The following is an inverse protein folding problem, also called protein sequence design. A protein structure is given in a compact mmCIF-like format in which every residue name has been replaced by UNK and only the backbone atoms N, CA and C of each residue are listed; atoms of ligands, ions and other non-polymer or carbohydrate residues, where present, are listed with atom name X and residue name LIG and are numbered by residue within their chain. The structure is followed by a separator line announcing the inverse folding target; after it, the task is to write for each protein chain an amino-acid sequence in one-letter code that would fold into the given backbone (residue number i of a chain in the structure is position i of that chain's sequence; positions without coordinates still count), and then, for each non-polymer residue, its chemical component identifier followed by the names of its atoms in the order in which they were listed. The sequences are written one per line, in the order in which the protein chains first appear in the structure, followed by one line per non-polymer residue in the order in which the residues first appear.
data_IF_844074680038
#
_entry.id   IF_844074680038
#
_cell.length_a   1.000
_cell.length_b   1.000
_cell.length_c   1.000
_cell.angle_alpha   90.00
_cell.angle_beta   90.00
_cell.angle_gamma   90.00
#
_symmetry.space_group_name_H-M   'P 1'
#
loop_
_entity.id
_entity.type
_entity.pdbx_description
1 polymer ?
#
# COMPACT_ATOMS: atom_id res chain seq x y z
N UNK A 1 -26.52 8.03 52.84
CA UNK A 1 -26.60 8.50 51.21
C UNK A 1 -26.24 7.19 50.14
N UNK A 2 -27.35 6.33 49.73
CA UNK A 2 -27.21 5.05 49.31
C UNK A 2 -26.40 4.71 48.08
N UNK A 3 -25.28 3.88 47.66
CA UNK A 3 -24.96 3.84 46.23
C UNK A 3 -26.11 3.18 45.78
N UNK A 4 -26.76 3.54 44.29
CA UNK A 4 -27.48 3.48 43.34
C UNK A 4 -26.90 2.38 42.44
N UNK A 5 -26.84 0.73 42.78
CA UNK A 5 -26.38 0.05 41.66
C UNK A 5 -27.43 -0.20 40.24
N UNK A 6 -26.39 0.89 39.24
CA UNK A 6 -26.85 0.51 37.78
C UNK A 6 -25.98 -1.26 37.44
N UNK A 7 -27.77 -1.28 37.19
CA UNK A 7 -26.85 -2.43 36.03
C UNK A 7 -27.11 -2.41 34.64
N UNK A 8 -25.99 -3.30 34.02
CA UNK A 8 -25.85 -2.45 32.47
C UNK A 8 -26.60 -3.04 31.87
N UNK A 9 -27.38 -2.30 30.95
CA UNK A 9 -28.24 -2.57 29.89
C UNK A 9 -27.46 -2.96 28.84
N UNK A 10 -27.44 -4.34 28.69
CA UNK A 10 -26.94 -4.98 27.39
C UNK A 10 -28.08 -4.89 26.19
N UNK A 11 -27.08 -4.58 25.42
CA UNK A 11 -27.56 -3.74 24.22
C UNK A 11 -28.65 -4.54 23.64
N UNK A 12 -29.48 -4.00 22.68
CA UNK A 12 -30.62 -4.72 22.21
C UNK A 12 -30.34 -5.58 21.34
N UNK A 13 -29.24 -5.07 20.43
CA UNK A 13 -28.37 -5.77 19.65
C UNK A 13 -27.89 -7.64 20.07
N UNK A 14 -27.40 -7.06 21.45
CA UNK A 14 -26.92 -8.42 22.15
C UNK A 14 -28.02 -9.57 21.96
N UNK A 15 -28.96 -9.09 22.77
CA UNK A 15 -30.49 -9.98 22.35
C UNK A 15 -30.74 -10.82 21.52
N UNK A 16 -31.09 -9.75 20.11
CA UNK A 16 -31.30 -10.18 18.76
C UNK A 16 -29.85 -11.04 18.20
N UNK A 17 -28.76 -11.14 18.54
CA UNK A 17 -27.90 -11.78 18.12
C UNK A 17 -27.86 -13.34 18.93
N UNK A 18 -28.31 -13.34 19.95
CA UNK A 18 -28.02 -14.58 20.55
C UNK A 18 -29.66 -15.34 20.28
N UNK A 19 -30.98 -14.40 19.91
CA UNK A 19 -31.75 -15.36 19.13
C UNK A 19 -31.97 -15.73 18.30
N UNK A 20 -30.90 -15.03 17.10
CA UNK A 20 -31.05 -15.43 16.14
C UNK A 20 -29.85 -16.42 15.47
N UNK A 21 -28.96 -16.99 16.51
CA UNK A 21 -27.70 -17.99 17.05
C UNK A 21 -28.56 -19.35 17.02
N UNK A 22 -29.27 -19.06 18.47
CA UNK A 22 -30.63 -20.31 18.94
C UNK A 22 -31.96 -20.48 17.68
N UNK A 23 -31.77 -19.61 17.46
CA UNK A 23 -32.80 -20.11 15.81
C UNK A 23 -32.18 -20.77 15.09
N UNK A 24 -30.41 -20.51 14.32
CA UNK A 24 -30.04 -21.11 13.86
C UNK A 24 -29.63 -22.61 14.10
N UNK A 25 -28.78 -22.76 15.53
CA UNK A 25 -28.68 -24.11 15.37
C UNK A 25 -29.92 -24.67 16.01
N UNK A 26 -30.92 -24.67 16.13
CA UNK A 26 -32.26 -25.54 16.27
C UNK A 26 -32.77 -25.77 14.87
N UNK A 27 -33.04 -24.75 13.92
CA UNK A 27 -33.07 -25.07 12.76
C UNK A 27 -31.88 -26.18 11.93
N UNK A 28 -30.93 -26.18 12.62
CA UNK A 28 -29.58 -27.03 12.13
C UNK A 28 -29.68 -28.52 12.19
N UNK A 29 -30.30 -28.31 13.83
CA UNK A 29 -30.85 -29.73 14.58
C UNK A 29 -32.01 -30.85 13.96
N UNK A 30 -32.78 -29.78 13.32
CA UNK A 30 -33.82 -30.55 12.23
C UNK A 30 -33.77 -30.97 10.98
N UNK A 31 -32.38 -30.48 10.62
CA UNK A 31 -31.76 -31.16 8.99
C UNK A 31 -30.90 -32.05 9.12
N UNK A 32 -30.39 -33.04 10.76
CA UNK A 32 -29.41 -33.83 11.03
C UNK A 32 -30.23 -35.82 10.81
N UNK A 33 -31.25 -35.73 11.02
CA UNK A 33 -31.96 -36.41 10.59
C UNK A 33 -32.94 -37.46 9.28
N UNK A 34 -31.75 -37.76 8.31
CA UNK A 34 -32.26 -38.95 7.39
C UNK A 34 -31.49 -39.31 6.06
N UNK A 35 -31.42 -40.93 5.86
CA UNK A 35 -31.38 -42.07 4.58
C UNK A 35 -30.83 -41.23 3.78
N UNK A 36 -29.41 -41.66 3.52
CA UNK A 36 -29.42 -41.76 1.80
C UNK A 36 -30.24 -41.58 0.31
N UNK A 37 -30.32 -41.20 -0.09
CA UNK A 37 -30.77 -41.26 -1.58
C UNK A 37 -31.60 -40.47 -2.30
N UNK A 38 -32.44 -39.84 -1.99
CA UNK A 38 -33.47 -38.92 -2.19
C UNK A 38 -33.47 -37.49 -1.26
N UNK A 39 -32.81 -36.14 -2.48
CA UNK A 39 -32.96 -35.15 -2.41
C UNK A 39 -34.44 -34.41 -1.66
N UNK A 40 -34.49 -33.55 -0.39
CA UNK A 40 -35.54 -33.21 -0.12
C UNK A 40 -35.88 -32.08 -1.24
N UNK A 41 -36.97 -31.83 -0.90
CA UNK A 41 -37.56 -30.92 -2.39
C UNK A 41 -36.90 -29.35 -1.82
N UNK A 42 -37.29 -29.37 -0.45
CA UNK A 42 -36.04 -27.82 -0.23
C UNK A 42 -34.32 -28.04 -0.22
N UNK A 43 -33.49 -29.33 -0.48
CA UNK A 43 -32.12 -28.95 -1.39
C UNK A 43 -32.38 -28.73 -2.97
N UNK A 44 -33.50 -28.55 -3.55
CA UNK A 44 -33.96 -28.53 -5.14
C UNK A 44 -33.84 -26.75 -5.42
N UNK A 45 -34.61 -26.33 -3.81
CA UNK A 45 -35.07 -24.96 -3.95
C UNK A 45 -33.93 -24.01 -3.52
N UNK A 46 -32.72 -24.97 -2.68
CA UNK A 46 -31.41 -23.94 -2.58
C UNK A 46 -30.52 -24.09 -3.92
N UNK A 47 -30.87 -25.71 -4.21
CA UNK A 47 -29.58 -25.26 -5.48
C UNK A 47 -30.43 -24.18 -6.49
N UNK A 48 -31.83 -24.16 -6.84
CA UNK A 48 -32.59 -23.27 -7.73
C UNK A 48 -31.23 -21.70 -7.54
N UNK A 49 -31.72 -21.57 -5.92
CA UNK A 49 -31.63 -20.53 -5.47
C UNK A 49 -30.17 -19.82 -5.99
N UNK A 50 -28.80 -20.74 -5.22
CA UNK A 50 -27.38 -20.45 -5.55
C UNK A 50 -27.31 -20.90 -7.00
N UNK A 51 -28.11 -21.24 -8.06
CA UNK A 51 -28.07 -21.12 -9.48
C UNK A 51 -28.15 -19.39 -9.54
N UNK A 52 -29.55 -19.38 -9.49
CA UNK A 52 -30.03 -18.05 -9.66
C UNK A 52 -28.78 -16.81 -9.35
N UNK A 53 -28.86 -17.07 -7.66
CA UNK A 53 -27.42 -15.81 -7.21
C UNK A 53 -26.12 -15.40 -7.54
N UNK A 54 -25.77 -17.22 -9.01
CA UNK A 54 -24.64 -17.10 -9.73
C UNK A 54 -24.95 -16.34 -10.41
N UNK A 55 -26.37 -16.23 -11.83
CA UNK A 55 -26.61 -16.21 -12.61
C UNK A 55 -26.65 -14.34 -12.17
N UNK A 56 -26.91 -14.24 -11.48
CA UNK A 56 -27.05 -12.63 -11.18
C UNK A 56 -25.95 -12.00 -10.94
N UNK A 57 -24.94 -13.03 -10.51
CA UNK A 57 -23.69 -12.35 -10.26
C UNK A 57 -22.69 -11.96 -11.38
N UNK A 58 -22.82 -13.00 -12.46
CA UNK A 58 -22.68 -13.19 -13.53
C UNK A 58 -22.94 -11.69 -14.74
N UNK A 59 -24.37 -11.61 -14.62
CA UNK A 59 -24.67 -10.35 -15.43
C UNK A 59 -24.36 -9.06 -14.55
N UNK A 60 -24.18 -9.09 -13.11
CA UNK A 60 -23.54 -7.72 -12.74
C UNK A 60 -22.01 -7.50 -13.09
N UNK A 61 -21.14 -8.64 -12.97
CA UNK A 61 -20.41 -8.55 -13.88
C UNK A 61 -19.73 -7.95 -15.56
N UNK A 62 -21.04 -8.46 -16.19
CA UNK A 62 -20.94 -8.33 -17.83
C UNK A 62 -21.15 -6.63 -18.08
N UNK A 63 -22.22 -6.47 -16.77
CA UNK A 63 -22.46 -4.98 -16.43
C UNK A 63 -21.22 -3.99 -16.05
N UNK A 64 -20.79 -4.45 -15.57
CA UNK A 64 -19.46 -3.61 -15.20
C UNK A 64 -18.42 -3.43 -15.97
N UNK A 65 -18.14 -4.55 -16.73
CA UNK A 65 -17.30 -4.69 -17.85
C UNK A 65 -18.06 -3.51 -18.94
N UNK A 66 -19.16 -3.82 -19.57
CA UNK A 66 -19.78 -2.73 -20.47
C UNK A 66 -19.82 -1.23 -19.61
N UNK A 67 -19.99 -1.00 -18.17
CA UNK A 67 -19.80 0.36 -18.01
C UNK A 67 -17.98 0.94 -18.22
N UNK A 68 -17.04 -0.16 -18.09
CA UNK A 68 -15.65 -0.07 -18.09
C UNK A 68 -15.47 0.50 -19.72
N UNK A 69 -15.97 -0.08 -20.68
CA UNK A 69 -15.65 0.19 -22.17
C UNK A 69 -16.53 1.34 -22.26
N UNK A 70 -17.73 1.61 -21.58
CA UNK A 70 -17.62 2.93 -22.08
C UNK A 70 -17.39 4.27 -21.28
N UNK A 71 -16.80 3.96 -20.37
CA UNK A 71 -15.81 5.16 -19.76
C UNK A 71 -14.44 5.42 -20.63
N UNK A 72 -14.05 3.91 -21.20
CA UNK A 72 -12.63 4.03 -21.81
C UNK A 72 -13.05 4.60 -23.43
N UNK A 73 -14.14 4.36 -23.84
CA UNK A 73 -14.27 5.44 -24.78
C UNK A 73 -14.51 6.73 -25.11
N UNK A 74 -14.96 7.04 -23.68
CA UNK A 74 -15.89 8.29 -23.15
C UNK A 74 -14.07 9.13 -23.04
N UNK A 75 -13.08 8.39 -22.63
CA UNK A 75 -11.83 9.11 -22.23
C UNK A 75 -10.88 9.51 -23.53
N UNK A 76 -10.56 8.17 -24.03
CA UNK A 76 -10.68 8.73 -25.40
C UNK A 76 -10.80 9.63 -26.59
N UNK A 77 -11.81 9.94 -26.59
CA UNK A 77 -13.07 11.01 -26.90
C UNK A 77 -12.09 12.02 -26.47
N UNK A 78 -12.23 12.26 -25.14
CA UNK A 78 -11.81 13.29 -24.17
C UNK A 78 -10.57 13.71 -24.66
N UNK A 79 -9.32 12.70 -24.67
CA UNK A 79 -8.10 12.93 -25.10
C UNK A 79 -8.10 13.22 -27.03
N UNK A 80 -9.11 12.91 -27.03
CA UNK A 80 -8.77 13.70 -28.66
C UNK A 80 -9.32 14.59 -28.93
N UNK A 81 -10.49 15.34 -27.66
CA UNK A 81 -11.12 17.28 -27.98
C UNK A 81 -9.82 17.78 -27.53
N UNK A 82 -8.75 17.14 -26.21
CA UNK A 82 -7.98 18.04 -25.80
C UNK A 82 -6.83 18.09 -26.79
N UNK A 83 -6.37 16.77 -27.84
CA UNK A 83 -5.77 17.45 -28.99
C UNK A 83 -5.97 18.40 -29.95
N UNK A 84 -7.49 18.64 -30.05
CA UNK A 84 -7.59 19.67 -31.05
C UNK A 84 -7.10 20.93 -30.13
N UNK A 85 -7.62 21.30 -29.18
CA UNK A 85 -7.50 22.51 -28.18
C UNK A 85 -6.30 22.94 -28.50
N UNK A 86 -5.33 21.90 -27.73
CA UNK A 86 -3.96 22.22 -28.23
C UNK A 86 -3.28 22.79 -29.35
N UNK A 87 -4.08 22.55 -30.46
CA UNK A 87 -3.28 22.88 -31.80
C UNK A 87 -4.32 24.32 -31.80
N UNK A 88 -4.99 24.37 -31.64
CA UNK A 88 -6.01 25.61 -31.32
C UNK A 88 -4.94 26.77 -31.06
N UNK A 89 -4.95 26.75 -29.56
CA UNK A 89 -3.82 27.22 -27.98
C UNK A 89 -2.32 27.61 -29.26
N UNK A 90 -1.65 26.47 -29.44
CA UNK A 90 -0.70 26.29 -30.40
C UNK A 90 -0.47 27.56 -31.84
N UNK A 91 -1.35 27.45 -32.26
CA UNK A 91 -2.02 28.64 -33.34
C UNK A 91 -1.83 30.30 -32.87
N UNK A 92 -3.05 30.23 -31.56
CA UNK A 92 -3.04 31.39 -31.32
C UNK A 92 -1.24 31.47 -30.74
N UNK A 93 -0.69 31.16 -29.52
CA UNK A 93 0.37 31.51 -29.02
C UNK A 93 1.30 31.31 -30.17
N UNK A 94 1.56 30.81 -31.29
CA UNK A 94 2.68 31.17 -32.40
C UNK A 94 2.06 32.55 -33.13
N UNK A 95 0.49 33.10 -32.88
CA UNK A 95 0.35 34.36 -33.60
C UNK A 95 0.51 35.44 -32.35
N UNK A 96 0.44 35.09 -30.90
CA UNK A 96 0.53 36.32 -30.19
C UNK A 96 2.23 36.50 -30.02
N UNK A 97 2.95 35.66 -29.84
CA UNK A 97 4.61 35.48 -29.49
C UNK A 97 5.42 35.93 -30.93
N UNK A 98 4.91 35.72 -32.45
CA UNK A 98 5.32 36.29 -33.20
C UNK A 98 4.72 37.33 -33.92
N UNK A 99 5.32 38.46 -33.48
CA UNK A 99 4.80 39.81 -33.66
C UNK A 99 5.03 40.23 -34.84
N UNK A 100 4.46 40.00 -36.14
CA UNK A 100 4.09 40.22 -37.34
C UNK A 100 2.42 40.89 -38.08
N UNK A 101 1.69 41.76 -37.28
CA UNK A 101 0.69 41.57 -37.18
C UNK A 101 0.30 41.88 -38.66
N UNK A 102 0.83 42.66 -39.77
CA UNK A 102 1.05 42.87 -41.09
C UNK A 102 1.02 41.66 -41.92
N UNK A 103 2.20 40.48 -41.35
CA UNK A 103 2.05 39.28 -42.18
C UNK A 103 0.59 38.29 -42.43
N UNK A 104 -0.32 38.11 -40.80
CA UNK A 104 -1.29 37.71 -40.62
C UNK A 104 -2.14 37.71 -41.49
N UNK A 105 -2.41 38.97 -41.46
CA UNK A 105 -3.50 39.22 -42.40
C UNK A 105 -3.72 38.54 -43.99
N UNK A 106 -2.46 38.74 -44.65
CA UNK A 106 -1.97 37.98 -45.78
C UNK A 106 -1.83 36.55 -46.16
N UNK A 107 -1.21 36.31 -44.99
CA UNK A 107 -1.59 34.94 -44.49
C UNK A 107 -2.38 34.51 -44.18
N UNK A 108 -3.38 34.80 -43.87
CA UNK A 108 -5.09 34.47 -43.54
C UNK A 108 -5.75 34.44 -44.84
N UNK A 109 -5.20 35.56 -45.59
CA UNK A 109 -6.51 35.33 -47.09
C UNK A 109 -5.83 34.38 -47.82
N UNK A 110 -4.27 34.22 -47.86
CA UNK A 110 -3.89 32.84 -48.68
C UNK A 110 -4.23 31.80 -48.05
N UNK A 111 -4.52 31.34 -46.49
CA UNK A 111 -5.07 30.32 -45.82
C UNK A 111 -6.53 30.08 -45.98
N UNK A 112 -7.18 31.01 -46.45
CA UNK A 112 -8.67 31.00 -46.81
C UNK A 112 -8.39 30.52 -48.47
N UNK A 113 -7.87 31.27 -49.14
CA UNK A 113 -7.76 30.52 -50.64
C UNK A 113 -7.40 29.32 -50.78
N UNK A 114 -6.25 29.20 -50.38
CA UNK A 114 -5.66 27.38 -50.12
C UNK A 114 -7.15 26.31 -49.27
N UNK A 115 -7.62 26.93 -48.25
CA UNK A 115 -8.87 26.06 -47.92
C UNK A 115 -10.16 26.27 -48.58
N UNK A 116 -10.52 26.97 -49.45
CA UNK A 116 -11.55 26.92 -50.39
C UNK A 116 -11.02 26.26 -51.85
N UNK A 117 -9.85 26.61 -52.26
CA UNK A 117 -9.42 25.88 -52.99
C UNK A 117 -8.94 24.11 -52.91
N UNK A 118 -8.56 23.51 -51.36
CA UNK A 118 -8.72 22.58 -51.01
C UNK A 118 -10.33 22.23 -50.88
N UNK A 119 -10.91 22.58 -50.48
CA UNK A 119 -12.05 22.13 -50.57
C UNK A 119 -13.17 22.06 -51.56
N UNK A 120 -12.87 22.84 -52.72
CA UNK A 120 -13.13 22.67 -54.26
C UNK A 120 -12.27 20.99 -54.56
N UNK A 121 -11.32 20.72 -54.48
CA UNK A 121 -10.33 19.56 -54.96
C UNK A 121 -11.29 18.34 -54.11
N UNK A 122 -11.04 18.62 -52.71
CA UNK A 122 -11.73 17.38 -52.27
C UNK A 122 -13.33 17.00 -51.95
N UNK A 123 -14.10 17.83 -52.20
CA UNK A 123 -15.25 17.73 -53.22
C UNK A 123 -15.31 17.29 -54.35
N UNK A 124 -14.03 17.95 -55.64
CA UNK A 124 -13.96 16.81 -56.34
C UNK A 124 -13.44 15.40 -56.23
N UNK A 125 -12.18 15.66 -55.61
CA UNK A 125 -12.37 13.83 -55.13
C UNK A 125 -12.87 13.16 -54.55
N UNK A 126 -14.03 13.76 -53.73
CA UNK A 126 -15.12 12.93 -53.19
C UNK A 126 -15.35 12.58 -54.23
N UNK A 127 -16.45 13.57 -54.99
CA UNK A 127 -17.28 13.32 -56.31
C UNK A 127 -16.87 12.51 -57.60
N UNK A 128 -15.36 12.11 -57.37
CA UNK A 128 -14.49 11.34 -58.52
C UNK A 128 -14.81 10.25 -57.54
N UNK A 129 -14.72 9.82 -56.24
CA UNK A 129 -14.47 8.60 -55.76
C UNK A 129 -16.00 7.36 -55.79
N UNK A 130 -16.76 8.75 -55.10
CA UNK A 130 -18.36 8.14 -55.39
C UNK A 130 -18.81 8.04 -56.77
N UNK A 131 -18.38 8.39 -58.00
CA UNK A 131 -18.97 8.13 -58.97
C UNK A 131 -18.06 6.84 -59.62
N UNK A 132 -16.82 6.73 -59.09
CA UNK A 132 -15.58 5.71 -59.57
C UNK A 132 -16.36 4.16 -58.40
N UNK A 133 -16.96 4.32 -57.50
CA UNK A 133 -17.23 3.19 -56.45
C UNK A 133 -19.23 3.43 -57.10
N UNK A 134 -19.82 4.27 -57.94
CA UNK A 134 -20.81 3.48 -58.26
C UNK A 134 -20.60 3.00 -60.14
N UNK A 135 -19.81 2.91 -60.56
CA UNK A 135 -19.51 3.24 -61.75
C UNK A 135 -18.27 1.69 -61.78
N UNK A 136 -17.88 1.08 -60.67
CA UNK A 136 -17.01 -0.10 -60.14
C UNK A 136 -18.07 -0.62 -59.86
N UNK A 137 -18.58 -2.00 -60.78
CA UNK A 137 -19.05 -3.00 -60.15
C UNK A 137 -18.09 -3.88 -59.09
N UNK A 138 -18.29 -3.79 -57.72
CA UNK A 138 -18.08 -4.22 -56.34
C UNK A 138 -17.40 -5.71 -56.60
N UNK A 139 -16.14 -6.09 -57.51
CA UNK A 139 -15.44 -7.09 -56.88
C UNK A 139 -15.07 -6.98 -55.81
N UNK A 140 -16.21 -8.37 -54.88
CA UNK A 140 -15.86 -8.60 -53.71
C UNK A 140 -14.54 -8.93 -53.71
N UNK A 141 -13.30 -8.01 -53.41
CA UNK A 141 -12.02 -8.32 -52.81
C UNK A 141 -11.68 -9.25 -51.89
N UNK A 142 -10.74 -10.23 -52.40
CA UNK A 142 -10.79 -11.70 -51.70
C UNK A 142 -10.12 -11.50 -50.39
N UNK A 143 -9.86 -10.34 -49.85
CA UNK A 143 -9.70 -9.63 -48.54
C UNK A 143 -10.87 -9.71 -47.27
N UNK A 144 -12.04 -9.42 -48.06
CA UNK A 144 -13.71 -9.30 -47.39
C UNK A 144 -13.90 -10.85 -47.45
N UNK A 145 -13.22 -11.88 -47.83
CA UNK A 145 -13.75 -13.30 -47.96
C UNK A 145 -12.57 -13.53 -46.99
N UNK A 146 -11.31 -13.98 -46.98
CA UNK A 146 -10.60 -14.13 -46.23
C UNK A 146 -10.90 -13.16 -44.61
N UNK A 147 -11.59 -12.39 -44.02
CA UNK A 147 -11.67 -12.02 -42.69
C UNK A 147 -12.97 -12.40 -42.44
N UNK A 148 -13.98 -13.00 -43.05
CA UNK A 148 -15.20 -13.78 -42.88
C UNK A 148 -14.95 -15.00 -42.60
N UNK A 149 -13.79 -15.79 -43.08
CA UNK A 149 -13.31 -16.99 -43.08
C UNK A 149 -12.49 -16.87 -41.93
N UNK A 150 -12.05 -15.79 -41.30
CA UNK A 150 -11.20 -16.09 -40.32
C UNK A 150 -12.22 -15.74 -39.25
N UNK A 151 -13.29 -15.04 -39.42
CA UNK A 151 -13.82 -14.80 -38.18
C UNK A 151 -14.76 -15.85 -37.77
N UNK A 152 -15.05 -16.92 -38.90
CA UNK A 152 -15.52 -18.27 -38.99
C UNK A 152 -15.11 -19.12 -37.84
N UNK A 153 -13.29 -19.47 -38.29
CA UNK A 153 -12.93 -19.62 -37.83
C UNK A 153 -12.52 -19.58 -36.26
N UNK A 154 -12.42 -18.61 -35.96
CA UNK A 154 -12.30 -18.47 -34.38
C UNK A 154 -13.85 -18.68 -33.72
N UNK A 155 -14.59 -18.64 -34.67
CA UNK A 155 -16.05 -18.78 -33.71
C UNK A 155 -15.86 -20.17 -33.94
N UNK A 156 -15.95 -20.90 -34.74
CA UNK A 156 -15.65 -22.63 -34.32
C UNK A 156 -14.44 -23.16 -33.33
N UNK A 157 -13.56 -22.50 -33.40
CA UNK A 157 -12.67 -22.53 -32.17
C UNK A 157 -13.36 -22.55 -30.58
N UNK A 158 -14.08 -21.15 -31.06
CA UNK A 158 -15.13 -20.95 -29.40
C UNK A 158 -15.71 -22.17 -29.14
N UNK A 159 -16.53 -22.29 -30.02
CA UNK A 159 -17.45 -23.18 -30.18
C UNK A 159 -16.45 -24.59 -29.89
N UNK A 160 -15.21 -25.21 -30.04
CA UNK A 160 -14.86 -26.57 -29.89
C UNK A 160 -14.45 -25.79 -28.53
N UNK A 161 -13.70 -24.96 -28.29
CA UNK A 161 -13.24 -24.53 -26.76
C UNK A 161 -14.11 -24.88 -25.69
N UNK A 162 -15.59 -24.57 -25.99
CA UNK A 162 -16.61 -24.61 -25.16
C UNK A 162 -16.75 -25.91 -24.98
N UNK A 163 -16.81 -26.81 -26.00
CA UNK A 163 -17.06 -28.13 -26.21
C UNK A 163 -16.30 -29.09 -25.24
N UNK A 164 -15.19 -28.61 -25.11
CA UNK A 164 -13.78 -29.20 -24.94
C UNK A 164 -14.46 -29.33 -23.27
N UNK A 165 -14.28 -27.98 -23.14
CA UNK A 165 -14.25 -27.29 -21.30
C UNK A 165 -15.68 -28.65 -20.86
N UNK A 166 -16.64 -28.31 -21.51
CA UNK A 166 -17.96 -29.10 -21.04
C UNK A 166 -17.77 -30.64 -20.95
N UNK A 167 -16.81 -31.07 -22.00
CA UNK A 167 -16.60 -32.62 -21.76
C UNK A 167 -15.71 -33.00 -20.35
N UNK A 168 -14.47 -32.01 -20.55
CA UNK A 168 -13.80 -32.14 -19.44
C UNK A 168 -14.40 -32.03 -18.21
N UNK A 169 -15.44 -30.99 -18.02
CA UNK A 169 -16.45 -31.18 -16.51
C UNK A 169 -17.37 -32.26 -16.54
N UNK A 170 -18.01 -32.38 -17.62
CA UNK A 170 -18.21 -33.75 -17.71
C UNK A 170 -18.19 -34.71 -16.90
N UNK A 171 -16.92 -35.27 -17.86
CA UNK A 171 -15.51 -36.74 -17.66
C UNK A 171 -15.33 -36.71 -16.25
N UNK A 172 -15.01 -35.26 -15.33
CA UNK A 172 -14.98 -35.38 -14.34
C UNK A 172 -16.02 -35.31 -13.44
N UNK A 173 -17.10 -34.97 -13.82
CA UNK A 173 -18.20 -35.51 -12.41
C UNK A 173 -19.03 -36.39 -12.79
N UNK A 174 -18.70 -37.46 -14.41
CA UNK A 174 -18.70 -38.40 -14.32
C UNK A 174 -17.78 -39.48 -13.44
N UNK A 175 -16.72 -39.25 -13.92
CA UNK A 175 -15.77 -39.77 -12.86
C UNK A 175 -15.68 -39.72 -11.17
N UNK A 176 -16.21 -38.60 -10.78
CA UNK A 176 -16.42 -38.29 -9.34
C UNK A 176 -17.94 -39.44 -9.22
N UNK A 177 -18.36 -39.47 -9.91
CA UNK A 177 -20.12 -39.99 -9.51
C UNK A 177 -19.58 -41.42 -9.53
N UNK A 178 -18.72 -41.97 -10.39
CA UNK A 178 -18.38 -43.62 -10.61
C UNK A 178 -17.31 -43.80 -9.91
N UNK A 179 -16.50 -43.03 -9.35
CA UNK A 179 -15.79 -43.28 -7.58
C UNK A 179 -16.38 -43.31 -6.51
N UNK A 180 -17.18 -42.93 -6.32
CA UNK A 180 -18.43 -42.31 -5.61
C UNK A 180 -19.66 -43.66 -5.53
N UNK A 181 -20.07 -44.20 -6.62
CA UNK A 181 -20.56 -45.40 -6.58
C UNK A 181 -19.68 -46.53 -6.30
N UNK A 182 -18.49 -46.71 -6.89
CA UNK A 182 -17.68 -47.75 -6.44
C UNK A 182 -17.22 -47.67 -5.16
N UNK A 183 -17.65 -46.83 -4.09
CA UNK A 183 -17.03 -46.95 -2.66
C UNK A 183 -15.82 -46.34 -2.29
N UNK A 184 -15.36 -45.66 -3.35
CA UNK A 184 -13.89 -44.72 -3.17
C UNK A 184 -14.14 -43.56 -2.17
N UNK A 185 -15.33 -43.39 -2.03
CA UNK A 185 -15.42 -42.02 -1.55
C UNK A 185 -15.55 -40.84 -2.64
N UNK A 186 -16.04 -39.24 -2.03
CA UNK A 186 -15.34 -38.14 -3.02
C UNK A 186 -13.99 -38.11 -2.08
N UNK A 187 -13.10 -36.98 -3.63
CA UNK A 187 -11.87 -36.86 -3.68
C UNK A 187 -12.07 -36.35 -1.90
N UNK A 188 -10.51 -37.25 -1.06
CA UNK A 188 -10.48 -36.25 -0.34
C UNK A 188 -10.12 -34.56 -0.30
N UNK A 189 -10.89 -33.58 0.25
CA UNK A 189 -11.06 -32.06 -0.20
C UNK A 189 -9.31 -31.98 0.42
N UNK A 190 -8.85 -30.74 -0.50
CA UNK A 190 -7.69 -30.46 -0.55
C UNK A 190 -7.41 -30.13 1.17
N UNK A 191 -6.60 -30.20 1.88
CA UNK A 191 -6.63 -30.32 3.43
C UNK A 191 -6.91 -28.77 3.26
N UNK A 192 -7.93 -28.14 4.00
CA UNK A 192 -8.02 -26.80 4.25
C UNK A 192 -6.91 -26.33 4.58
N UNK A 193 -6.30 -25.06 3.77
CA UNK A 193 -4.74 -24.42 4.01
C UNK A 193 -5.37 -23.72 5.75
N UNK A 194 -4.49 -24.41 6.61
CA UNK A 194 -4.79 -23.34 7.56
C UNK A 194 -4.84 -21.66 7.68
N UNK A 195 -5.55 -21.43 8.86
CA UNK A 195 -5.93 -19.84 8.49
C UNK A 195 -4.87 -19.20 8.66
N UNK A 196 -4.64 -18.26 7.84
CA UNK A 196 -3.58 -16.85 8.03
C UNK A 196 -3.17 -16.51 9.53
N UNK A 197 -4.12 -16.72 10.53
CA UNK A 197 -4.05 -16.23 12.06
C UNK A 197 -2.98 -17.40 12.01
N UNK A 198 -3.39 -18.76 12.09
CA UNK A 198 -3.17 -20.38 12.51
C UNK A 198 -1.17 -20.13 12.23
N UNK A 199 -1.43 -19.76 10.46
CA UNK A 199 0.03 -19.86 10.26
C UNK A 199 0.81 -18.77 11.33
N UNK A 200 0.25 -17.14 10.97
CA UNK A 200 1.04 -16.05 12.03
C UNK A 200 1.72 -17.00 13.38
N UNK A 201 0.70 -17.34 14.00
CA UNK A 201 1.13 -18.02 15.49
C UNK A 201 2.41 -19.26 15.34
N UNK A 202 2.60 -19.92 14.47
CA UNK A 202 3.61 -20.58 14.40
C UNK A 202 4.87 -20.35 14.93
N UNK A 203 5.63 -21.48 15.46
CA UNK A 203 7.00 -21.55 15.94
C UNK A 203 8.00 -20.16 15.24
N UNK A 204 8.05 -20.56 14.03
CA UNK A 204 9.01 -19.57 13.26
C UNK A 204 8.94 -18.35 12.72
N UNK A 205 7.12 -18.16 12.57
CA UNK A 205 7.03 -16.99 12.33
C UNK A 205 6.82 -16.06 13.56
N UNK A 206 6.72 -16.47 15.09
CA UNK A 206 7.01 -15.76 16.37
C UNK A 206 8.73 -15.44 16.05
N UNK A 207 9.58 -16.67 15.98
CA UNK A 207 10.43 -16.47 16.29
C UNK A 207 11.31 -15.03 15.19
N UNK A 208 10.66 -14.89 13.87
CA UNK A 208 10.95 -13.79 13.27
C UNK A 208 10.35 -12.73 13.61
N UNK A 209 9.35 -12.65 14.05
CA UNK A 209 8.60 -11.48 14.51
C UNK A 209 9.69 -11.09 16.10
N UNK A 210 9.74 -11.95 17.14
CA UNK A 210 10.68 -11.55 18.15
C UNK A 210 11.77 -10.96 17.74
N UNK A 211 12.81 -11.58 16.65
CA UNK A 211 13.89 -11.16 16.42
C UNK A 211 14.11 -9.75 15.49
N UNK A 212 12.82 -9.24 14.95
CA UNK A 212 12.44 -7.91 14.19
C UNK A 212 12.59 -7.06 15.13
N UNK A 213 11.62 -7.90 16.21
CA UNK A 213 11.27 -6.61 17.41
C UNK A 213 12.28 -6.00 17.84
N UNK A 214 13.25 -6.96 18.29
CA UNK A 214 14.70 -6.66 18.91
C UNK A 214 15.26 -5.77 18.09
N UNK A 215 15.39 -5.86 16.95
CA UNK A 215 16.19 -4.88 16.20
C UNK A 215 15.34 -3.41 15.54
N UNK A 216 13.79 -3.63 15.71
CA UNK A 216 13.10 -2.18 15.92
C UNK A 216 13.15 -1.57 17.21
N UNK A 217 13.11 -2.04 18.26
CA UNK A 217 13.82 -1.36 19.80
C UNK A 217 14.62 -0.88 19.78
N UNK A 218 15.80 -1.77 19.23
CA UNK A 218 17.20 -1.20 19.40
C UNK A 218 17.35 -0.13 18.02
N UNK A 219 17.07 -0.12 17.11
CA UNK A 219 17.06 1.08 16.05
C UNK A 219 16.33 1.96 16.54
N UNK A 220 15.05 2.05 16.92
CA UNK A 220 14.09 3.31 17.42
C UNK A 220 15.01 3.79 18.68
N UNK A 221 15.72 3.38 19.57
CA UNK A 221 16.30 4.10 20.52
C UNK A 221 17.41 4.99 20.49
N UNK A 222 18.60 4.09 19.19
CA UNK A 222 19.65 4.93 18.88
C UNK A 222 19.30 5.94 18.05
N UNK A 223 18.17 6.52 17.18
CA UNK A 223 17.96 7.09 15.92
C UNK A 223 17.42 8.12 17.18
N UNK A 224 16.21 7.96 18.12
CA UNK A 224 15.97 8.68 18.81
C UNK A 224 17.16 9.37 19.98
N UNK A 225 18.52 8.53 20.18
CA UNK A 225 19.30 9.67 20.81
C UNK A 225 20.22 9.97 19.73
N UNK A 226 20.48 9.83 18.59
CA UNK A 226 20.78 10.86 17.45
C UNK A 226 20.02 11.91 17.44
N UNK A 227 18.47 11.74 17.57
CA UNK A 227 18.04 13.18 17.33
C UNK A 227 18.03 14.28 18.55
N UNK A 228 17.73 13.51 19.53
CA UNK A 228 18.58 14.26 20.92
C UNK A 228 19.74 15.12 21.21
N UNK A 229 20.64 14.05 20.41
CA UNK A 229 21.86 14.72 20.46
C UNK A 229 21.89 15.70 19.21
N UNK A 230 21.64 15.92 18.07
CA UNK A 230 21.73 16.77 17.16
C UNK A 230 20.74 18.06 17.76
N UNK A 231 20.08 18.07 18.51
CA UNK A 231 18.87 19.24 19.02
C UNK A 231 20.07 20.11 19.97
N UNK A 232 20.70 19.06 21.20
CA UNK A 232 21.24 19.27 22.05
C UNK A 232 22.60 20.17 21.47
N UNK A 233 23.09 19.71 20.80
CA UNK A 233 24.39 19.95 19.98
C UNK A 233 24.45 21.33 19.29
N UNK A 234 23.44 21.66 18.55
CA UNK A 234 22.61 22.80 18.19
C UNK A 234 22.78 24.04 18.91
N UNK A 235 21.55 23.27 20.23
CA UNK A 235 21.44 24.42 21.36
C UNK A 235 22.86 25.60 21.88
N UNK A 236 23.62 24.28 21.75
CA UNK A 236 25.00 24.66 22.63
C UNK A 236 25.84 25.72 21.41
N UNK A 237 25.90 25.27 20.27
CA UNK A 237 25.81 26.17 19.52
C UNK A 237 25.06 27.87 19.70
N UNK A 238 24.06 27.73 20.18
CA UNK A 238 23.30 29.17 20.07
C UNK A 238 23.76 29.69 22.10
N UNK A 239 24.53 28.69 22.54
CA UNK A 239 25.00 29.35 24.10
C UNK A 239 23.91 29.10 25.41
N UNK A 240 22.93 27.96 24.64
CA UNK A 240 21.89 27.39 25.69
C UNK A 240 22.45 26.09 26.29
N UNK A 241 22.58 26.36 27.94
CA UNK A 241 22.64 24.89 28.64
C UNK A 241 21.29 24.03 28.56
N UNK A 242 21.48 23.14 28.04
CA UNK A 242 20.45 22.16 28.24
C UNK A 242 20.88 21.04 29.16
N UNK A 243 19.52 19.90 29.29
CA UNK A 243 19.25 18.89 30.08
C UNK A 243 18.90 17.62 29.39
N UNK A 244 19.13 16.67 29.08
CA UNK A 244 18.76 15.71 27.67
C UNK A 244 18.48 14.50 28.65
N UNK A 245 16.92 14.31 28.71
CA UNK A 245 16.23 13.57 29.50
C UNK A 245 15.94 12.16 28.06
N UNK A 246 15.86 10.91 28.80
CA UNK A 246 14.94 9.89 27.54
C UNK A 246 13.73 10.32 26.81
N UNK A 247 13.27 11.36 27.78
CA UNK A 247 11.73 11.86 27.07
C UNK A 247 12.16 13.19 26.44
N UNK A 248 12.50 14.36 26.86
CA UNK A 248 12.76 15.47 26.29
C UNK A 248 14.21 16.20 26.25
N UNK A 249 14.54 17.22 25.56
CA UNK A 249 15.89 17.99 25.84
C UNK A 249 15.11 19.13 26.25
N UNK A 250 15.57 19.58 27.91
CA UNK A 250 15.13 20.54 28.38
C UNK A 250 15.88 21.82 28.43
N UNK A 251 15.95 23.25 27.83
CA UNK A 251 16.55 23.88 27.42
C UNK A 251 16.41 24.51 28.70
N UNK A 252 17.51 25.27 29.34
CA UNK A 252 17.73 26.24 30.59
C UNK A 252 17.95 27.66 30.20
N UNK A 253 16.53 28.31 29.62
CA UNK A 253 16.89 29.31 28.82
C UNK A 253 15.55 30.25 28.49
N UNK A 254 15.84 31.46 29.38
CA UNK A 254 14.43 32.53 29.76
C UNK A 254 13.99 32.86 28.32
N UNK A 255 12.70 33.18 29.04
CA UNK A 255 11.05 33.35 27.52
C UNK A 255 11.76 34.46 27.00
N UNK A 256 12.71 35.28 27.08
CA UNK A 256 12.92 36.42 26.43
C UNK A 256 14.59 36.27 25.85
N UNK A 257 15.24 35.26 26.33
CA UNK A 257 16.00 34.86 25.60
C UNK A 257 16.39 34.08 24.09
N UNK A 258 14.56 33.83 23.70
CA UNK A 258 14.14 33.09 22.74
C UNK A 258 14.77 33.47 21.29
N UNK A 259 15.75 33.60 20.49
CA UNK A 259 15.72 34.02 18.87
C UNK A 259 15.18 32.90 17.92
N UNK A 260 14.21 33.70 17.15
CA UNK A 260 13.40 33.04 16.21
C UNK A 260 14.05 31.52 15.29
N UNK A 261 15.73 32.06 15.38
CA UNK A 261 16.75 31.61 14.25
C UNK A 261 17.22 29.91 15.54
N UNK A 262 17.31 30.50 16.30
CA UNK A 262 17.78 29.33 17.41
C UNK A 262 16.63 28.40 17.56
N UNK A 263 15.45 29.17 17.79
CA UNK A 263 13.76 27.52 17.71
C UNK A 263 14.31 26.78 16.48
N UNK A 264 14.16 27.63 14.96
CA UNK A 264 13.91 26.67 14.07
C UNK A 264 15.60 26.23 13.87
N UNK A 265 16.83 26.46 14.22
CA UNK A 265 17.88 25.68 14.39
C UNK A 265 17.89 24.53 14.91
N UNK A 266 17.59 24.39 16.34
CA UNK A 266 16.95 23.77 17.31
C UNK A 266 16.62 22.60 17.10
N UNK A 267 15.44 22.96 16.57
CA UNK A 267 14.02 21.73 16.88
C UNK A 267 14.00 20.94 14.80
N UNK A 268 15.34 21.89 13.96
CA UNK A 268 15.20 21.01 12.92
C UNK A 268 16.40 20.09 12.70
N UNK A 269 17.42 20.44 13.90
CA UNK A 269 18.88 19.83 13.93
C UNK A 269 18.46 18.29 14.34
N UNK A 270 17.81 18.24 14.98
CA UNK A 270 17.96 16.44 15.32
C UNK A 270 17.43 15.52 14.10
N UNK A 271 15.97 16.11 13.93
CA UNK A 271 15.37 15.37 12.76
C UNK A 271 16.40 15.75 11.20
N UNK A 272 16.93 16.23 11.49
CA UNK A 272 17.84 16.14 10.09
C UNK A 272 19.18 15.20 10.41
N UNK A 273 19.66 15.60 11.43
CA UNK A 273 20.95 14.50 12.14
C UNK A 273 20.12 13.06 11.80
N UNK A 274 19.07 12.80 12.06
CA UNK A 274 18.39 11.56 11.85
C UNK A 274 18.36 10.94 10.25
N UNK A 275 18.16 11.84 9.35
CA UNK A 275 18.10 11.58 8.49
C UNK A 275 19.34 11.67 7.64
N UNK A 276 20.32 11.99 7.99
CA UNK A 276 22.01 11.65 7.78
C UNK A 276 22.50 10.03 8.04
N UNK A 277 21.93 10.08 9.51
CA UNK A 277 21.67 8.57 9.76
C UNK A 277 21.08 7.82 8.97
N UNK A 278 19.89 8.16 9.14
CA UNK A 278 19.25 6.92 8.24
C UNK A 278 19.44 6.90 6.41
N UNK A 279 20.43 7.46 6.22
CA UNK A 279 20.82 7.68 4.87
C UNK A 279 22.00 6.62 4.85
N UNK A 280 22.92 6.84 5.99
CA UNK A 280 24.41 6.37 5.49
C UNK A 280 23.97 4.90 6.02
N UNK A 281 22.52 4.42 6.48
CA UNK A 281 22.17 3.08 7.00
C UNK A 281 21.84 2.78 5.68
N UNK A 282 20.70 3.50 4.99
CA UNK A 282 20.79 3.38 3.40
C UNK A 282 21.87 2.95 2.82
N UNK A 283 22.73 3.42 2.72
CA UNK A 283 24.04 3.40 2.07
C UNK A 283 24.69 1.73 2.21
N UNK A 284 24.77 1.43 3.71
CA UNK A 284 25.57 0.52 4.19
C UNK A 284 24.64 -0.61 4.19
N UNK A 285 22.99 -0.25 3.77
CA UNK A 285 22.04 -1.72 3.51
C UNK A 285 22.30 -2.07 2.21
N UNK A 286 22.82 -1.03 1.04
CA UNK A 286 23.11 -1.57 -0.24
C UNK A 286 24.14 -2.48 -0.53
N UNK A 287 24.78 -1.50 0.42
CA UNK A 287 26.39 -2.59 0.40
C UNK A 287 26.13 -4.44 0.41
N UNK A 288 24.84 -4.69 2.07
CA UNK A 288 24.84 -5.71 2.40
C UNK A 288 23.55 -6.66 2.50
N UNK A 289 22.55 -6.06 1.66
CA UNK A 289 21.49 -6.73 1.18
C UNK A 289 21.32 -8.25 0.29
N UNK A 290 22.32 -8.18 0.00
CA UNK A 290 23.05 -9.90 -0.38
C UNK A 290 23.34 -10.73 0.71
N UNK A 291 23.88 -10.14 1.92
CA UNK A 291 24.46 -10.80 2.79
C UNK A 291 23.67 -12.02 3.72
N UNK A 292 24.04 -12.91 4.67
CA UNK A 292 22.79 -13.41 5.06
C UNK A 292 22.68 -13.02 6.43
N UNK A 293 23.00 -12.11 6.95
CA UNK A 293 23.01 -11.45 8.26
C UNK A 293 21.62 -10.73 8.45
N UNK A 294 21.09 -10.82 10.25
CA UNK A 294 20.57 -10.30 10.91
C UNK A 294 20.43 -8.81 11.17
N UNK A 295 21.75 -8.66 10.80
CA UNK A 295 22.24 -6.58 11.20
C UNK A 295 21.40 -6.10 10.02
N UNK A 296 21.03 -6.53 8.96
CA UNK A 296 20.08 -5.79 7.63
C UNK A 296 18.78 -5.70 8.24
N UNK A 297 18.39 -6.06 9.36
CA UNK A 297 16.86 -5.82 10.33
C UNK A 297 17.19 -4.62 11.04
N UNK A 298 18.41 -4.65 11.81
CA UNK A 298 18.19 -3.11 12.33
C UNK A 298 19.21 -1.61 11.50
N UNK A 299 19.82 -2.15 10.27
CA UNK A 299 19.61 -0.93 9.31
C UNK A 299 17.94 -0.74 8.18
N UNK A 300 17.19 -1.46 7.77
CA UNK A 300 16.19 -1.43 7.94
C UNK A 300 15.56 -0.76 8.69
N UNK A 301 14.97 -0.67 9.98
CA UNK A 301 14.31 -0.52 10.85
C UNK A 301 14.77 0.79 11.35
N UNK A 302 16.28 0.99 11.59
CA UNK A 302 16.75 2.25 11.60
C UNK A 302 16.79 3.66 11.21
N UNK A 303 16.91 2.94 9.24
CA UNK A 303 16.02 3.49 8.16
C UNK A 303 14.83 4.59 8.20
N UNK A 304 13.78 3.27 8.35
CA UNK A 304 12.54 3.74 9.10
C UNK A 304 11.93 4.54 9.45
N UNK A 305 13.12 4.46 11.35
CA UNK A 305 12.63 5.29 12.34
C UNK A 305 13.68 7.38 12.06
N UNK A 306 14.90 6.57 11.53
CA UNK A 306 15.36 8.17 11.11
C UNK A 306 14.51 8.77 10.07
N UNK A 307 13.94 8.28 9.06
CA UNK A 307 13.18 9.03 7.98
C UNK A 307 11.72 9.27 8.31
N UNK A 308 11.48 8.73 9.47
CA UNK A 308 10.26 8.88 10.29
C UNK A 308 10.20 9.84 10.83
N UNK A 309 11.24 10.75 11.40
CA UNK A 309 11.83 11.66 12.66
C UNK A 309 11.15 12.93 12.12
N UNK A 310 11.91 13.07 10.43
CA UNK A 310 11.62 14.13 9.90
C UNK A 310 10.06 14.05 9.26
N UNK A 311 9.99 12.67 8.51
CA UNK A 311 8.50 13.31 7.81
C UNK A 311 7.52 12.93 8.95
N UNK A 312 7.15 12.17 9.64
CA UNK A 312 6.65 11.70 11.11
C UNK A 312 6.45 13.12 11.51
N UNK A 313 7.46 13.53 12.07
CA UNK A 313 7.88 14.84 13.07
C UNK A 313 7.18 16.22 12.19
N UNK A 314 7.66 16.34 11.21
CA UNK A 314 6.62 17.15 10.00
C UNK A 314 5.06 17.37 9.69
N UNK A 315 4.94 16.29 10.15
CA UNK A 315 3.40 15.34 9.42
C UNK A 315 2.57 16.04 10.90
N UNK A 316 3.03 15.24 12.07
CA UNK A 316 2.26 15.48 13.26
C UNK A 316 2.93 16.68 13.94
N UNK A 317 3.96 17.63 13.67
CA UNK A 317 4.19 18.89 13.56
C UNK A 317 3.60 20.43 12.98
N UNK A 318 3.48 19.71 11.87
CA UNK A 318 2.66 20.67 10.94
C UNK A 318 0.71 20.95 11.70
N UNK A 319 0.02 19.78 11.91
CA UNK A 319 -0.77 19.56 12.62
C UNK A 319 -0.88 19.50 14.34
N UNK A 320 0.05 19.67 14.65
CA UNK A 320 0.19 19.89 16.50
C UNK A 320 0.67 21.16 16.92
N UNK A 321 2.03 21.74 15.83
CA UNK A 321 2.24 22.93 16.36
C UNK A 321 3.66 22.58 17.43
N UNK A 322 3.78 21.02 17.57
CA UNK A 322 4.60 21.25 18.95
C UNK A 322 6.38 20.33 18.06
N UNK A 323 7.28 20.96 18.90
CA UNK A 323 8.70 20.09 18.72
C UNK A 323 8.54 20.79 17.10
N UNK A 324 9.17 19.45 16.28
CA UNK A 324 9.27 20.43 14.78
C UNK A 324 8.62 21.15 14.02
N UNK A 325 7.34 21.02 14.68
CA UNK A 325 5.75 21.65 14.21
C UNK A 325 6.44 23.13 14.86
N UNK A 326 7.21 23.41 15.70
CA UNK A 326 8.03 25.08 15.82
C UNK A 326 9.03 25.36 15.06
N UNK A 327 9.24 24.60 14.02
CA UNK A 327 10.26 25.08 12.96
C UNK A 327 9.05 25.46 12.01
N UNK A 328 7.85 25.02 11.97
CA UNK A 328 7.01 25.15 10.67
C UNK A 328 6.69 26.18 10.94
N UNK A 329 6.10 26.65 12.48
CA UNK A 329 5.46 27.93 12.37
C UNK A 329 6.45 29.26 12.64
N UNK A 330 7.65 29.17 12.98
CA UNK A 330 8.22 30.32 13.31
C UNK A 330 8.87 30.35 11.40
N UNK A 331 8.30 29.63 10.09
CA UNK A 331 8.60 29.85 9.09
C UNK A 331 7.62 30.81 8.38
N UNK A 332 6.59 30.83 9.60
CA UNK A 332 5.36 32.17 9.17
C UNK A 332 4.35 31.44 7.91
N UNK A 333 4.24 30.03 8.02
CA UNK A 333 3.31 29.16 7.00
C UNK A 333 2.00 29.59 7.84
N UNK A 334 1.11 30.30 6.54
CA UNK A 334 -0.33 30.31 6.89
C UNK A 334 -0.98 28.62 7.41
N UNK A 335 -1.85 28.30 7.75
CA UNK A 335 -2.21 27.19 8.08
C UNK A 335 -2.89 26.67 6.97
N UNK A 336 -3.45 27.00 5.52
CA UNK A 336 -3.43 26.05 4.65
C UNK A 336 -1.74 25.83 4.08
N UNK A 337 -0.92 26.51 4.52
CA UNK A 337 0.66 26.40 4.27
C UNK A 337 1.06 25.29 4.70
N UNK A 338 0.64 24.85 6.21
CA UNK A 338 1.00 23.49 7.25
C UNK A 338 0.16 22.43 6.44
N UNK A 339 -1.17 22.64 5.78
CA UNK A 339 -1.60 21.81 5.48
C UNK A 339 -0.73 21.15 4.20
N UNK A 340 -0.75 21.83 3.31
CA UNK A 340 0.21 21.50 2.39
C UNK A 340 1.42 20.83 2.31
N UNK A 341 2.07 21.23 3.51
CA UNK A 341 3.23 20.49 3.96
C UNK A 341 2.96 19.23 4.18
N UNK A 342 1.87 18.68 5.26
CA UNK A 342 1.36 17.58 5.58
C UNK A 342 1.07 16.95 4.52
N UNK A 343 0.50 17.12 3.86
CA UNK A 343 -0.38 16.11 2.39
C UNK A 343 1.09 15.59 1.68
N UNK A 344 1.59 16.67 1.41
CA UNK A 344 3.03 16.53 0.65
C UNK A 344 4.67 15.46 1.20
N UNK A 345 4.07 15.74 2.48
CA UNK A 345 4.95 14.91 3.43
C UNK A 345 4.27 13.10 3.39
N UNK A 346 3.15 13.56 3.47
CA UNK A 346 2.43 12.05 3.63
C UNK A 346 2.41 11.37 1.93
N UNK A 347 2.63 11.82 1.12
CA UNK A 347 2.79 11.30 -0.48
C UNK A 347 3.98 10.99 -0.13
N UNK A 348 5.28 11.59 0.44
CA UNK A 348 6.72 10.89 0.07
C UNK A 348 6.29 9.84 1.05
N UNK A 349 6.20 9.54 2.20
CA UNK A 349 6.10 8.52 3.17
C UNK A 349 5.84 7.26 2.40
N UNK A 350 4.35 7.37 1.29
CA UNK A 350 3.70 6.12 0.46
C UNK A 350 4.85 5.82 -0.34
N UNK A 351 5.33 7.24 -1.05
CA UNK A 351 6.49 6.55 -1.83
C UNK A 351 7.31 6.06 -1.67
N UNK A 352 8.14 6.52 -0.71
CA UNK A 352 9.28 5.80 0.03
C UNK A 352 8.89 4.01 1.02
N UNK A 353 8.01 3.90 1.22
CA UNK A 353 7.14 3.01 1.66
C UNK A 353 7.08 2.03 0.59
N UNK A 354 6.55 2.34 -0.91
CA UNK A 354 6.41 1.56 -1.83
C UNK A 354 7.62 1.31 -1.97
N UNK A 355 9.00 1.83 -2.36
CA UNK A 355 10.11 1.72 -2.96
C UNK A 355 10.77 0.66 -2.24
N UNK A 356 10.87 1.05 -1.17
CA UNK A 356 11.71 -0.32 -0.18
C UNK A 356 10.75 -1.47 -0.11
N UNK A 357 9.59 -1.83 -0.78
CA UNK A 357 9.18 -2.94 -0.41
C UNK A 357 10.33 -4.23 -1.17
N UNK A 358 10.93 -3.68 -2.28
CA UNK A 358 11.98 -4.90 -2.60
C UNK A 358 12.66 -5.30 -1.25
N UNK A 359 13.36 -3.81 -0.53
CA UNK A 359 14.53 -4.44 0.79
C UNK A 359 13.81 -5.20 1.55
N UNK A 360 12.73 -5.06 1.97
CA UNK A 360 12.07 -5.89 3.07
C UNK A 360 11.76 -7.38 2.46
N UNK A 361 11.35 -7.33 1.32
CA UNK A 361 11.69 -9.14 0.45
C UNK A 361 12.93 -9.63 0.68
N UNK A 362 13.83 -8.36 0.26
CA UNK A 362 15.38 -9.34 0.06
C UNK A 362 15.79 -9.66 1.67
N UNK A 363 15.50 -9.13 2.76
CA UNK A 363 15.62 -9.38 3.83
C UNK A 363 15.04 -10.74 4.36
N UNK A 364 14.20 -11.45 3.69
CA UNK A 364 13.78 -12.61 4.17
C UNK A 364 15.00 -13.56 3.73
N UNK A 365 16.03 -13.55 3.05
CA UNK A 365 17.07 -13.97 3.02
C UNK A 365 18.55 -14.64 3.67
N UNK A 366 17.47 -14.20 4.84
CA UNK A 366 18.26 -14.30 6.47
C UNK A 366 17.49 -15.46 6.98
N UNK A 367 16.09 -16.06 6.59
CA UNK A 367 15.38 -16.69 7.07
C UNK A 367 14.97 -17.59 6.34
N UNK A 368 15.07 -17.64 5.12
CA UNK A 368 14.92 -18.30 4.02
C UNK A 368 15.57 -18.77 2.88
N UNK A 369 15.61 -20.03 2.23
CA UNK A 369 16.78 -20.17 1.05
C UNK A 369 15.79 -19.52 0.03
N UNK A 370 14.47 -19.50 -0.07
CA UNK A 370 13.64 -19.70 -1.17
C UNK A 370 12.19 -18.50 -0.51
N UNK A 371 12.20 -17.64 -0.90
CA UNK A 371 10.77 -16.50 -1.16
C UNK A 371 9.26 -16.62 -1.42
N UNK A 372 8.78 -17.87 -1.48
CA UNK A 372 7.33 -17.92 -2.27
C UNK A 372 6.17 -16.72 -2.23
N UNK A 373 5.98 -16.55 -3.22
CA UNK A 373 5.00 -15.40 -3.27
C UNK A 373 3.74 -15.76 -2.15
N UNK A 374 3.26 -16.79 -2.21
CA UNK A 374 1.83 -17.61 -1.22
C UNK A 374 2.41 -17.18 0.29
N UNK A 375 3.65 -17.21 0.71
CA UNK A 375 4.20 -17.04 1.72
C UNK A 375 4.69 -16.24 2.40
N UNK A 376 4.63 -14.87 1.55
CA UNK A 376 5.62 -13.72 1.71
C UNK A 376 4.82 -12.37 2.44
N UNK A 377 2.96 -12.84 2.06
CA UNK A 377 2.94 -11.80 3.05
C UNK A 377 2.62 -12.24 4.61
N UNK A 378 2.68 -13.24 5.37
CA UNK A 378 2.81 -13.82 6.26
C UNK A 378 4.13 -13.43 7.29
N UNK A 379 5.05 -13.56 6.25
CA UNK A 379 6.46 -13.13 6.32
C UNK A 379 6.92 -11.82 6.65
N UNK A 380 6.25 -10.60 5.63
CA UNK A 380 6.14 -9.50 5.89
C UNK A 380 5.47 -8.78 7.56
N UNK A 381 4.26 -9.91 7.34
CA UNK A 381 3.20 -8.96 8.48
C UNK A 381 3.88 -9.45 10.10
N UNK A 382 4.77 -10.94 9.74
CA UNK A 382 5.59 -11.19 10.85
C UNK A 382 6.54 -10.36 10.96
N UNK A 383 7.41 -9.93 10.10
CA UNK A 383 8.63 -9.29 10.03
C UNK A 383 8.68 -7.62 10.58
N UNK A 384 7.82 -7.25 10.10
CA UNK A 384 7.34 -5.90 9.66
C UNK A 384 5.88 -5.61 10.73
N UNK A 385 4.79 -5.95 10.78
CA UNK A 385 3.73 -5.30 11.32
C UNK A 385 3.90 -5.69 12.60
N UNK A 386 3.92 -6.78 12.62
CA UNK A 386 3.96 -7.39 14.35
C UNK A 386 5.08 -6.57 14.84
N UNK A 387 6.25 -6.85 14.64
CA UNK A 387 7.14 -5.62 15.31
C UNK A 387 6.62 -4.35 15.49
N UNK A 388 6.30 -3.93 14.83
CA UNK A 388 6.30 -3.00 14.72
C UNK A 388 4.80 -2.49 15.53
N UNK A 389 3.54 -3.10 15.42
CA UNK A 389 2.38 -2.84 16.71
C UNK A 389 3.02 -3.12 18.01
N UNK A 390 3.90 -4.07 18.71
CA UNK A 390 4.13 -4.51 19.69
C UNK A 390 5.14 -3.72 19.93
N UNK A 391 6.25 -3.15 19.41
CA UNK A 391 7.22 -2.43 19.51
C UNK A 391 6.65 -0.72 19.99
N UNK A 392 5.67 -0.25 19.35
CA UNK A 392 5.14 0.74 19.53
C UNK A 392 4.46 0.92 21.07
N UNK A 393 3.82 -0.22 21.39
CA UNK A 393 3.18 -0.72 22.19
C UNK A 393 4.17 -0.80 23.93
N UNK A 394 5.51 -1.33 23.29
CA UNK A 394 6.46 -1.78 24.47
C UNK A 394 7.72 -0.15 24.47
N UNK A 395 7.35 0.67 23.68
CA UNK A 395 8.06 2.01 24.01
C UNK A 395 7.19 2.88 24.81
N UNK A 396 5.84 2.72 24.21
CA UNK A 396 4.87 3.41 25.01
C UNK A 396 4.94 2.89 26.67
N UNK A 397 5.30 1.83 26.85
CA UNK A 397 5.11 1.45 28.08
C UNK A 397 6.20 1.74 29.04
N UNK A 398 7.81 1.82 28.11
CA UNK A 398 9.04 1.98 28.95
C UNK A 398 9.05 3.82 28.91
N UNK A 399 8.26 4.57 28.08
CA UNK A 399 8.31 5.55 28.31
C UNK A 399 7.17 6.50 29.61
N UNK A 400 6.29 5.98 30.58
CA UNK A 400 5.69 5.68 30.89
C UNK A 400 6.91 6.55 32.45
N UNK A 401 6.51 7.33 33.25
CA UNK A 401 5.18 8.12 33.32
C UNK A 401 4.69 9.22 32.64
N UNK A 402 6.35 9.67 31.75
CA UNK A 402 6.64 10.83 31.17
C UNK A 402 5.98 10.82 29.46
N UNK A 403 4.71 10.70 29.24
CA UNK A 403 4.24 10.65 28.02
C UNK A 403 4.10 11.65 27.63
N UNK A 404 4.85 11.88 26.17
CA UNK A 404 4.42 12.52 24.94
C UNK A 404 3.69 12.30 23.92
N UNK A 405 2.85 12.72 23.94
CA UNK A 405 1.57 12.83 23.15
C UNK A 405 1.87 12.58 21.44
N UNK A 406 3.14 13.89 21.29
CA UNK A 406 3.48 14.07 19.99
C UNK A 406 4.48 13.01 19.46
N UNK A 407 5.40 12.72 20.35
CA UNK A 407 6.54 11.59 19.80
C UNK A 407 5.50 9.71 19.64
N UNK A 408 4.98 10.12 20.32
CA UNK A 408 3.43 8.91 20.03
C UNK A 408 2.66 8.45 18.99
N UNK A 409 2.11 10.09 18.25
CA UNK A 409 2.07 10.42 17.38
C UNK A 409 2.84 10.28 15.75
N UNK A 410 4.08 10.72 16.05
CA UNK A 410 5.38 10.25 15.01
C UNK A 410 5.29 9.13 15.15
N UNK A 411 5.86 7.92 16.09
CA UNK A 411 5.95 7.01 15.87
C UNK A 411 4.58 5.88 15.18
N UNK A 412 3.71 6.46 15.33
CA UNK A 412 2.69 5.96 14.50
C UNK A 412 2.33 6.49 13.39
N UNK A 413 2.98 7.56 12.79
CA UNK A 413 3.22 7.99 11.33
C UNK A 413 3.90 7.27 10.33
N UNK A 414 4.48 5.93 10.70
CA UNK A 414 5.48 5.15 10.52
C UNK A 414 4.75 4.29 9.43
N UNK A 415 3.56 3.90 10.31
CA UNK A 415 2.42 3.10 9.40
C UNK A 415 2.20 3.43 8.05
N UNK A 416 2.28 4.86 7.68
CA UNK A 416 2.13 5.31 6.21
C UNK A 416 3.39 4.76 5.18
N UNK A 417 4.67 4.84 5.74
CA UNK A 417 5.18 3.74 5.19
C UNK A 417 5.01 2.38 4.84
N UNK A 418 4.54 1.47 6.21
CA UNK A 418 4.52 0.42 6.37
C UNK A 418 3.33 -0.53 5.70
N UNK A 419 2.34 0.62 5.43
CA UNK A 419 1.05 0.18 4.28
C UNK A 419 1.63 -0.50 3.11
N UNK A 420 2.07 0.39 2.03
CA UNK A 420 2.47 -0.29 1.14
C UNK A 420 3.34 -1.55 1.30
N UNK A 421 4.50 -1.55 1.89
CA UNK A 421 5.24 -2.77 2.53
C UNK A 421 4.10 -3.89 2.45
N UNK A 422 3.28 -3.69 3.29
CA UNK A 422 2.48 -4.93 3.46
C UNK A 422 1.41 -5.29 2.09
N UNK A 423 0.53 -4.55 1.55
CA UNK A 423 -0.06 -4.49 0.43
C UNK A 423 0.87 -4.72 -1.21
N UNK A 424 1.79 -4.00 -1.15
CA UNK A 424 2.74 -4.76 -2.19
C UNK A 424 3.50 -5.83 -2.72
N UNK A 425 4.49 -6.33 -1.39
CA UNK A 425 4.95 -7.57 -0.93
C UNK A 425 4.35 -8.74 -2.08
N UNK A 426 2.91 -8.94 -2.03
CA UNK A 426 2.41 -10.09 -2.94
C UNK A 426 2.62 -9.80 -4.36
N UNK A 427 3.25 -8.58 -4.89
CA UNK A 427 3.03 -8.19 -6.00
C UNK A 427 4.18 -8.99 -7.12
N UNK A 428 5.61 -9.33 -6.13
CA UNK A 428 7.00 -9.43 -6.74
C UNK A 428 6.89 -10.68 -7.04
N UNK A 429 7.93 -10.62 -8.14
CA UNK A 429 8.35 -12.16 -8.32
C UNK A 429 9.02 -12.96 -7.53
N UNK A 430 9.19 -14.54 -7.63
CA UNK A 430 9.99 -15.19 -6.45
C UNK A 430 11.72 -14.88 -6.75
N UNK A 431 12.35 -15.15 -5.34
CA UNK A 431 13.52 -14.85 -5.14
C UNK A 431 14.12 -16.28 -4.99
N UNK A 432 14.74 -16.46 -5.09
CA UNK A 432 15.94 -17.75 -4.83
C UNK A 432 17.10 -17.16 -4.07
N UNK A 433 17.48 -17.61 -2.92
CA UNK A 433 18.58 -16.93 -2.38
C UNK A 433 19.82 -17.50 -2.26
N UNK A 434 19.90 -18.65 -1.45
CA UNK A 434 21.04 -19.69 -1.23
C UNK A 434 20.80 -20.89 -1.23
N UNK A 435 21.61 -21.87 -1.82
CA UNK A 435 21.47 -23.48 -1.21
C UNK A 435 21.01 -23.81 -0.13
N UNK A 436 22.08 -23.27 0.81
CA UNK A 436 22.10 -24.03 2.36
C UNK A 436 21.45 -23.94 2.91
N UNK A 437 20.75 -24.74 3.81
CA UNK A 437 19.25 -24.48 4.53
C UNK A 437 19.36 -23.77 5.54
N UNK A 438 19.03 -22.68 5.52
CA UNK A 438 19.15 -22.06 6.75
C UNK A 438 17.88 -22.41 8.13
N UNK A 439 18.31 -21.90 9.06
CA UNK A 439 17.60 -22.19 10.44
C UNK A 439 17.05 -21.20 11.21
N UNK A 440 16.19 -20.72 11.07
CA UNK A 440 15.37 -19.84 11.97
C UNK A 440 15.62 -19.80 13.57
N UNK A 441 16.62 -18.61 13.91
CA UNK A 441 17.17 -19.30 15.58
C UNK A 441 17.17 -17.80 15.78
N UNK A 442 16.98 -17.65 17.18
CA UNK A 442 17.10 -16.48 18.49
C UNK A 442 18.23 -15.86 17.97
N UNK A 443 17.90 -14.73 18.01
CA UNK A 443 19.47 -13.95 18.15
C UNK A 443 19.74 -13.71 19.68
N UNK A 444 20.30 -14.27 20.64
CA UNK A 444 20.70 -14.06 21.67
C UNK A 444 21.47 -12.58 22.12
N UNK A 445 22.86 -12.30 21.41
CA UNK A 445 23.35 -10.94 21.14
C UNK A 445 22.75 -10.10 20.61
N UNK A 446 21.22 -10.19 20.42
CA UNK A 446 20.81 -8.92 19.93
C UNK A 446 19.75 -8.55 21.04
N UNK A 447 19.39 -9.65 21.59
CA UNK A 447 18.44 -9.79 22.84
C UNK A 447 19.33 -9.37 23.98
N UNK A 448 21.04 -9.46 24.09
CA UNK A 448 21.31 -8.85 25.55
C UNK A 448 21.73 -7.27 24.69
N UNK A 449 22.09 -6.92 23.96
CA UNK A 449 22.26 -5.76 23.36
C UNK A 449 21.26 -4.41 23.78
N UNK A 450 19.82 -5.18 23.10
CA UNK A 450 18.28 -4.14 23.33
C UNK A 450 18.15 -4.30 24.70
N UNK A 451 18.91 -5.05 26.12
CA UNK A 451 18.17 -4.84 26.85
C UNK A 451 19.57 -3.83 27.56
N UNK A 452 20.43 -3.82 27.21
CA UNK A 452 21.58 -2.98 27.75
C UNK A 452 21.39 -2.05 27.11
N UNK A 453 21.04 -1.46 26.13
CA UNK A 453 20.84 -0.09 25.43
C UNK A 453 19.30 0.49 26.44
N UNK A 454 18.22 -0.54 26.39
CA UNK A 454 17.24 0.17 27.60
C UNK A 454 18.01 0.35 28.58
N UNK A 455 18.19 0.06 29.17
CA UNK A 455 18.90 0.26 30.49
C UNK A 455 19.41 1.31 30.46
N UNK A 456 20.29 1.25 30.08
CA UNK A 456 21.77 2.91 29.26
C UNK A 456 20.09 3.85 29.27
N UNK A 457 19.68 3.67 28.30
CA UNK A 457 18.83 4.69 27.45
C UNK A 457 17.94 5.14 28.70
N UNK A 458 17.17 3.84 29.20
CA UNK A 458 16.26 4.38 30.54
C UNK A 458 16.82 5.15 31.62
N UNK A 459 17.82 4.55 32.46
CA UNK A 459 18.39 4.86 33.90
C UNK A 459 19.50 5.78 33.57
N UNK A 460 20.57 5.76 32.54
CA UNK A 460 21.39 6.75 32.24
C UNK A 460 20.90 8.39 31.83
N UNK A 461 19.53 7.91 31.04
CA UNK A 461 19.18 9.57 30.84
C UNK A 461 18.14 10.26 31.64
N UNK A 462 17.77 9.37 32.79
CA UNK A 462 16.66 9.65 33.61
C UNK A 462 17.32 11.05 34.41
N UNK A 463 18.25 10.52 35.16
CA UNK A 463 19.09 11.52 35.42
C UNK A 463 19.34 12.99 34.94
N UNK A 464 19.22 12.79 33.73
CA UNK A 464 19.39 13.67 33.19
C UNK A 464 20.73 14.37 32.52
N UNK A 465 21.36 14.27 31.07
CA UNK A 465 22.35 14.38 30.83
C UNK A 465 22.38 16.15 30.45
N UNK A 466 23.38 16.68 31.20
CA UNK A 466 23.68 18.12 31.41
C UNK A 466 24.82 18.65 30.50
N UNK A 467 24.36 19.58 29.48
CA UNK A 467 25.46 19.79 28.43
C UNK A 467 25.03 21.41 28.18
N UNK A 468 26.67 22.01 27.66
CA UNK A 468 26.58 23.95 27.93
C UNK A 468 27.63 23.97 28.98
#
# INVERSE_FOLDING_TARGET
MSPVLQLPILSLSFKLNLLFNLFVDRLMLMFSSRSTGQYSTLGRIIRIFKFLRRSAQKRRKQKKQEKKKKKDKKRKERKFQRRLLWRKIKIIFRAAFLGKRNSIQQKRLLEIKHRKAWKKRRKKRIRKVILKSFFKRKKKSNVRLSIKQKQKEERAFYHYRRHRIYKFILKRNTQILFDFLKGKGFPKRKKKEQSFIKQLFTREYLLIAFNSLLFFLLAYFIISFINKLGMTFTAMHFDYKTVMYYYKVEYLVDNEDWYADSVKAIFASGPVFSVIAATLLLILYSKVYLEDGLMKLLLLWGMFHGFNTILGGSLIGALTGKEFGYTIMYLYYSDTGKLVIALLVLLVMVVLGSSSVKFWIFSANTYYNFSRPAKRQLFITSQVFIPYVVGNGLIFLINQPKLIAYDLLVNLSLIFMLIPVLLLSRYHQEYYFDEKKKQIKLSTSTLIATIVILVLYRIGLDYGLRMG
#
